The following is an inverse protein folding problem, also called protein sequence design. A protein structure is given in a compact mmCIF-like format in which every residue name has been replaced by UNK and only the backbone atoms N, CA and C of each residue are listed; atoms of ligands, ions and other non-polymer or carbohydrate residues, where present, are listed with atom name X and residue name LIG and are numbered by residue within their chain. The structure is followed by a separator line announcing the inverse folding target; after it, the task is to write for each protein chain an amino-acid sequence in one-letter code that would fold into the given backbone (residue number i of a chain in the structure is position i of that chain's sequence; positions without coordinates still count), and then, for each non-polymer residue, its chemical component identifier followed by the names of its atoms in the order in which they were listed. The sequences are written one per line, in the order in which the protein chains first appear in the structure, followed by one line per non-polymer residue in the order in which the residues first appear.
data_IF_962209457898
#
_entry.id   IF_962209457898
#
_cell.length_a   1.000
_cell.length_b   1.000
_cell.length_c   1.000
_cell.angle_alpha   90.00
_cell.angle_beta   90.00
_cell.angle_gamma   90.00
#
_symmetry.space_group_name_H-M   'P 1'
#
loop_
_entity.id
_entity.type
_entity.pdbx_description
1 polymer ?
#
# COMPACT_ATOMS: atom_id res chain seq x y z
N UNK A 1 20.55 12.65 12.05
CA UNK A 1 19.71 12.19 12.30
C UNK A 1 18.69 12.00 11.01
N UNK A 2 18.90 10.06 10.41
CA UNK A 2 17.85 10.41 9.24
C UNK A 2 16.31 10.58 9.24
N UNK A 3 15.83 11.64 9.03
CA UNK A 3 14.59 12.43 8.63
C UNK A 3 13.65 10.70 8.50
N UNK A 4 13.32 10.09 9.87
CA UNK A 4 12.22 9.16 9.63
C UNK A 4 11.26 9.79 8.25
N UNK A 5 11.03 9.10 7.05
CA UNK A 5 9.65 9.57 6.16
C UNK A 5 8.46 9.19 6.86
N UNK A 6 7.50 10.06 6.37
CA UNK A 6 6.21 9.84 6.71
C UNK A 6 5.67 8.73 6.40
N UNK A 7 5.15 7.80 7.09
CA UNK A 7 5.08 6.60 6.94
C UNK A 7 2.94 6.50 5.75
N UNK A 8 2.80 7.49 5.89
CA UNK A 8 2.04 7.87 5.10
C UNK A 8 1.91 8.20 3.61
N UNK A 9 3.23 8.58 3.23
CA UNK A 9 3.56 8.26 2.06
C UNK A 9 3.97 7.13 1.23
N UNK A 10 4.47 6.33 1.94
CA UNK A 10 5.02 4.96 1.44
C UNK A 10 3.91 3.85 1.65
N UNK A 11 3.68 3.18 0.68
CA UNK A 11 2.81 2.05 0.59
C UNK A 11 3.76 1.05 0.02
N UNK A 12 3.55 -0.66 1.05
CA UNK A 12 3.41 -1.72 0.18
C UNK A 12 2.16 -1.98 0.09
N UNK A 13 2.03 -2.41 -1.58
CA UNK A 13 0.89 -2.82 -2.16
C UNK A 13 1.23 -4.13 -3.17
N UNK A 14 -0.13 -4.51 -3.37
CA UNK A 14 -0.11 -5.85 -4.34
C UNK A 14 -0.37 -4.79 -5.82
N UNK A 15 0.02 -5.55 -7.22
CA UNK A 15 -0.22 -4.96 -8.45
C UNK A 15 -0.73 -5.33 -9.33
N UNK A 16 -0.98 -6.76 -8.95
CA UNK A 16 -1.94 -8.07 -9.50
C UNK A 16 -3.48 -7.74 -8.98
N UNK A 17 -4.26 -7.72 -9.85
CA UNK A 17 -5.99 -7.22 -8.90
C UNK A 17 -6.86 -8.79 -8.91
N UNK A 18 -6.56 -9.57 -9.77
CA UNK A 18 -6.92 -11.02 -9.66
C UNK A 18 -6.73 -11.91 -10.66
N UNK A 19 -6.67 -13.34 -10.49
CA UNK A 19 -6.39 -14.45 -11.71
C UNK A 19 -7.48 -14.48 -12.20
N UNK A 20 -8.50 -14.04 -13.56
CA UNK A 20 -9.26 -13.93 -14.34
C UNK A 20 -9.14 -15.45 -15.05
N UNK A 21 -9.14 -16.03 -15.14
CA UNK A 21 -8.80 -17.91 -15.72
C UNK A 21 -6.96 -17.91 -15.51
N UNK A 22 -6.94 -18.04 -16.57
CA UNK A 22 -5.70 -18.45 -16.32
C UNK A 22 -4.60 -17.07 -16.89
N UNK A 23 -5.03 -15.79 -16.82
CA UNK A 23 -4.52 -14.59 -17.53
C UNK A 23 -4.44 -13.47 -15.89
N UNK A 24 -3.38 -13.50 -15.51
CA UNK A 24 -3.07 -12.29 -14.57
C UNK A 24 -3.40 -10.56 -15.23
N UNK A 25 -4.00 -10.01 -14.72
CA UNK A 25 -4.46 -8.49 -14.79
C UNK A 25 -3.78 -7.89 -13.23
N UNK A 26 -3.29 -6.29 -14.45
CA UNK A 26 -2.25 -5.52 -13.86
C UNK A 26 -2.98 -4.52 -14.14
N UNK A 27 -3.27 -3.19 -13.31
CA UNK A 27 -4.10 -2.38 -13.13
C UNK A 27 -2.77 -1.17 -13.36
N UNK A 28 -2.48 -0.84 -14.76
CA UNK A 28 -1.66 0.34 -15.33
C UNK A 28 -1.70 1.43 -14.50
N UNK A 29 -2.64 1.62 -14.36
CA UNK A 29 -3.23 3.03 -14.14
C UNK A 29 -3.32 3.21 -12.55
N UNK A 30 -3.26 2.46 -11.94
CA UNK A 30 -3.24 2.08 -10.12
C UNK A 30 -1.59 2.56 -10.15
N UNK A 31 -0.58 1.78 -10.73
CA UNK A 31 0.92 1.47 -10.88
C UNK A 31 1.40 3.42 -10.75
N UNK A 32 0.37 3.45 -12.05
CA UNK A 32 0.93 5.05 -12.57
C UNK A 32 0.84 5.76 -11.73
N UNK A 33 -0.69 5.71 -10.95
CA UNK A 33 -1.15 6.85 -10.01
C UNK A 33 -0.66 6.68 -8.38
N UNK A 34 0.18 5.39 -8.41
CA UNK A 34 0.48 4.95 -6.86
C UNK A 34 1.74 5.50 -6.96
N UNK A 35 2.68 5.20 -8.30
CA UNK A 35 4.03 6.52 -8.51
C UNK A 35 3.95 7.77 -8.38
N UNK A 36 2.58 8.27 -8.71
CA UNK A 36 2.39 10.02 -8.51
C UNK A 36 2.06 10.27 -7.04
N UNK A 37 1.68 9.60 -6.72
CA UNK A 37 0.78 10.09 -5.31
C UNK A 37 1.66 9.30 -4.35
N UNK A 38 2.84 8.58 -4.21
CA UNK A 38 3.42 8.11 -2.88
C UNK A 38 5.22 8.39 -3.68
N UNK A 39 5.58 8.84 -2.15
CA UNK A 39 7.25 9.14 -1.94
C UNK A 39 7.98 7.94 -2.60
N UNK A 40 7.06 6.30 -2.41
CA UNK A 40 7.91 5.40 -2.23
C UNK A 40 6.95 4.01 -2.38
N UNK A 41 6.57 3.34 -4.15
CA UNK A 41 6.02 2.58 -3.57
C UNK A 41 6.58 0.68 -3.99
N UNK A 42 6.14 0.44 -2.77
CA UNK A 42 6.82 -0.96 -2.37
C UNK A 42 5.58 -2.13 -3.19
N UNK A 43 6.21 -2.69 -4.32
CA UNK A 43 5.49 -3.56 -4.62
C UNK A 43 5.83 -4.88 -4.22
N UNK A 44 4.96 -5.78 -3.37
CA UNK A 44 4.97 -6.81 -3.49
C UNK A 44 4.59 -7.97 -4.30
N UNK A 45 6.01 -8.50 -4.97
CA UNK A 45 6.49 -8.98 -5.67
C UNK A 45 6.00 -10.47 -6.23
N UNK A 46 5.99 -10.90 -7.12
CA UNK A 46 6.21 -12.86 -7.82
C UNK A 46 6.64 -12.44 -9.10
N UNK A 47 7.75 -11.36 -9.52
CA UNK A 47 8.07 -11.17 -10.57
C UNK A 47 7.21 -10.98 -11.80
N UNK A 48 6.02 -10.89 -12.02
CA UNK A 48 5.35 -11.19 -12.85
C UNK A 48 5.00 -9.80 -13.48
N UNK A 49 5.03 -8.84 -12.64
CA UNK A 49 4.70 -7.59 -12.98
C UNK A 49 5.61 -6.60 -13.65
N UNK A 50 6.93 -7.71 -13.59
CA UNK A 50 8.00 -6.98 -13.92
C UNK A 50 8.24 -6.25 -15.36
N UNK A 51 7.71 -7.17 -16.43
CA UNK A 51 7.49 -6.83 -17.79
C UNK A 51 6.16 -5.91 -17.86
N UNK A 52 5.04 -5.60 -17.22
CA UNK A 52 4.05 -4.69 -17.22
C UNK A 52 4.60 -3.40 -16.28
N UNK A 53 5.85 -3.40 -15.76
CA UNK A 53 6.10 -1.84 -15.57
C UNK A 53 7.68 -1.91 -16.58
N UNK A 54 8.19 -2.59 -17.23
CA UNK A 54 9.05 -2.07 -18.36
C UNK A 54 7.65 -1.33 -20.01
N UNK A 55 6.85 -2.18 -19.75
CA UNK A 55 6.10 -2.02 -20.98
C UNK A 55 5.40 -0.16 -20.31
N UNK A 56 4.86 -0.19 -19.10
CA UNK A 56 4.28 1.47 -18.63
C UNK A 56 5.70 2.53 -19.26
N UNK A 57 6.45 2.13 -18.26
CA UNK A 57 8.06 3.03 -18.06
C UNK A 57 9.11 3.29 -19.13
N UNK A 58 9.03 2.19 -19.81
CA UNK A 58 10.42 1.55 -20.88
C UNK A 58 11.51 1.49 -20.12
N UNK A 59 12.05 0.96 -20.61
CA UNK A 59 13.37 0.37 -19.90
C UNK A 59 14.32 1.41 -19.19
N UNK A 60 14.27 2.63 -19.20
CA UNK A 60 15.04 4.04 -19.09
C UNK A 60 14.66 4.54 -17.90
N UNK A 61 13.21 4.75 -18.31
CA UNK A 61 12.10 4.90 -17.02
C UNK A 61 12.46 4.02 -15.78
N UNK A 62 12.12 3.20 -15.92
CA UNK A 62 12.11 2.19 -14.91
C UNK A 62 13.10 1.89 -14.13
N UNK A 63 14.70 1.87 -14.78
CA UNK A 63 15.78 1.75 -14.39
C UNK A 63 15.89 3.13 -13.26
N UNK A 64 15.15 4.23 -14.01
CA UNK A 64 15.43 5.32 -13.14
C UNK A 64 14.90 5.74 -12.34
N UNK A 65 13.25 4.86 -12.10
CA UNK A 65 12.38 4.77 -10.64
C UNK A 65 12.88 4.06 -10.07
N UNK A 66 14.17 2.93 -10.12
CA UNK A 66 14.31 2.27 -9.28
C UNK A 66 15.31 2.63 -8.40
N UNK A 67 16.61 3.32 -9.47
CA UNK A 67 17.78 4.58 -8.85
C UNK A 67 17.38 5.38 -7.85
N UNK A 68 16.21 5.93 -8.41
CA UNK A 68 15.33 7.61 -7.28
C UNK A 68 14.73 6.60 -5.81
N UNK A 69 15.10 5.34 -6.00
CA UNK A 69 13.98 4.61 -5.03
C UNK A 69 12.53 4.88 -4.84
N UNK A 70 11.85 4.85 -6.24
CA UNK A 70 10.50 5.42 -6.18
C UNK A 70 9.88 4.30 -6.04
N UNK A 71 10.33 3.47 -6.82
CA UNK A 71 9.47 1.31 -6.65
C UNK A 71 10.95 1.04 -6.29
N UNK A 72 10.01 -0.32 -5.44
CA UNK A 72 11.03 -1.05 -4.59
C UNK A 72 10.15 -2.49 -4.86
N UNK A 73 10.83 -3.41 -4.61
CA UNK A 73 9.76 -4.63 -4.78
C UNK A 73 10.54 -5.28 -3.19
N UNK A 74 9.58 -6.09 -2.64
CA UNK A 74 9.56 -7.01 -1.57
C UNK A 74 8.90 -8.68 -1.90
N UNK A 75 9.96 -9.33 -2.48
CA UNK A 75 9.42 -10.89 -2.30
C UNK A 75 9.88 -11.45 -0.58
N UNK A 76 8.73 -12.43 -0.95
CA UNK A 76 8.66 -13.05 0.51
C UNK A 76 8.79 -14.25 0.65
N UNK A 77 10.15 -14.46 0.19
CA UNK A 77 10.96 -15.66 0.35
C UNK A 77 10.75 -16.47 1.71
N UNK A 78 10.87 -15.83 2.56
CA UNK A 78 11.25 -16.31 4.13
C UNK A 78 9.46 -15.93 4.64
N UNK A 79 9.00 -16.86 5.18
CA UNK A 79 7.66 -16.90 5.39
C UNK A 79 7.31 -17.57 6.67
N UNK A 80 6.61 -17.25 7.85
CA UNK A 80 6.07 -17.79 8.58
C UNK A 80 4.98 -18.96 8.22
N UNK A 81 4.96 -20.40 8.79
CA UNK A 81 3.83 -20.74 7.82
C UNK A 81 3.71 -22.67 8.87
N UNK A 82 3.06 -23.42 8.59
CA UNK A 82 2.78 -24.71 8.90
C UNK A 82 3.58 -25.52 8.65
N UNK A 83 4.50 -25.94 9.52
CA UNK A 83 5.31 -27.19 9.23
C UNK A 83 4.76 -28.61 9.70
N UNK A 84 5.30 -29.65 8.86
CA UNK A 84 5.62 -31.01 9.18
C UNK A 84 3.77 -31.56 9.08
N UNK A 85 2.62 -30.60 8.47
CA UNK A 85 1.71 -31.06 7.91
C UNK A 85 1.39 -32.28 7.33
N UNK A 86 0.34 -33.18 7.77
CA UNK A 86 0.11 -34.85 7.59
C UNK A 86 1.05 -35.60 8.36
N UNK A 87 1.87 -35.45 9.18
CA UNK A 87 2.48 -36.18 10.11
C UNK A 87 2.33 -35.88 11.76
N UNK A 88 1.69 -35.03 11.91
CA UNK A 88 1.50 -34.98 13.52
C UNK A 88 0.21 -34.53 13.26
N UNK A 89 -0.48 -35.09 14.80
CA UNK A 89 -2.22 -35.44 15.28
C UNK A 89 -3.09 -34.14 14.71
N UNK A 90 -4.00 -34.64 14.45
CA UNK A 90 -5.00 -33.84 14.61
C UNK A 90 -5.34 -32.52 14.95
N UNK A 91 -5.00 -32.37 16.08
CA UNK A 91 -5.00 -30.99 17.47
C UNK A 91 -3.81 -30.56 17.17
N UNK A 92 -2.75 -30.94 16.87
CA UNK A 92 -1.13 -29.91 16.69
C UNK A 92 -0.74 -29.77 15.77
N UNK A 93 -0.32 -28.27 15.83
CA UNK A 93 0.00 -27.49 14.75
C UNK A 93 1.71 -27.15 15.10
N UNK A 94 2.21 -27.34 14.03
CA UNK A 94 4.18 -26.66 14.22
C UNK A 94 4.10 -25.78 13.34
N UNK A 95 4.04 -24.28 13.89
CA UNK A 95 4.63 -23.09 13.46
C UNK A 95 6.42 -23.21 13.14
N UNK A 96 6.71 -22.24 11.95
CA UNK A 96 8.13 -22.28 11.56
C UNK A 96 8.39 -21.36 10.36
N UNK A 97 9.56 -21.06 10.24
CA UNK A 97 9.97 -20.15 8.99
C UNK A 97 10.02 -20.93 8.09
N UNK A 98 9.31 -20.85 7.04
CA UNK A 98 9.66 -21.58 5.31
C UNK A 98 10.26 -21.18 5.02
N UNK A 99 11.39 -21.46 3.96
CA UNK A 99 12.48 -20.63 3.70
C UNK A 99 12.95 -21.63 2.35
N UNK A 100 13.28 -20.91 0.92
CA UNK A 100 13.87 -22.09 -0.41
C UNK A 100 15.16 -22.63 0.14
N UNK A 101 15.43 -23.66 -0.37
CA UNK A 101 16.87 -24.20 0.29
C UNK A 101 17.89 -23.27 -0.62
N UNK A 102 17.71 -22.42 -1.18
CA UNK A 102 18.28 -21.78 -2.19
C UNK A 102 17.97 -20.11 -2.73
N UNK A 103 18.13 -19.16 -1.55
CA UNK A 103 17.47 -17.89 -1.88
C UNK A 103 17.42 -17.08 -2.95
N UNK A 104 19.09 -17.52 -3.06
CA UNK A 104 19.57 -16.49 -4.79
C UNK A 104 18.77 -17.60 -6.30
N UNK A 105 18.43 -18.58 -6.32
CA UNK A 105 18.03 -19.40 -7.13
C UNK A 105 16.39 -18.67 -6.70
N UNK A 106 15.30 -18.77 -6.14
CA UNK A 106 14.72 -18.03 -5.84
C UNK A 106 14.49 -16.80 -6.37
N UNK A 107 15.45 -15.76 -6.18
CA UNK A 107 15.42 -14.78 -6.67
C UNK A 107 15.79 -14.57 -8.29
N UNK A 108 16.35 -15.23 -8.85
CA UNK A 108 16.42 -15.45 -9.85
C UNK A 108 15.33 -16.14 -11.07
N UNK A 109 14.63 -17.01 -10.23
CA UNK A 109 13.65 -17.29 -10.54
C UNK A 109 11.89 -16.30 -11.02
N UNK A 110 12.25 -15.73 -9.90
CA UNK A 110 11.59 -14.63 -9.96
C UNK A 110 11.94 -13.41 -11.06
N UNK A 111 12.84 -13.31 -11.01
CA UNK A 111 13.33 -12.36 -12.69
C UNK A 111 13.63 -13.12 -13.97
N UNK A 112 13.11 -13.91 -13.83
CA UNK A 112 13.39 -14.99 -15.05
C UNK A 112 12.51 -14.36 -16.19
N UNK A 113 11.18 -13.64 -15.86
CA UNK A 113 9.93 -12.84 -16.83
C UNK A 113 10.75 -11.90 -17.13
N UNK A 114 12.10 -11.15 -16.96
CA UNK A 114 12.50 -10.15 -17.51
C UNK A 114 13.08 -10.67 -18.79
N UNK A 115 13.54 -11.68 -18.85
CA UNK A 115 13.65 -12.31 -20.60
C UNK A 115 12.89 -12.31 -21.51
N UNK A 116 11.67 -12.37 -20.90
CA UNK A 116 10.15 -12.38 -22.23
C UNK A 116 10.12 -11.23 -22.45
N UNK A 117 10.97 -9.72 -22.29
CA UNK A 117 10.55 -8.72 -22.77
C UNK A 117 11.62 -8.63 -24.06
N UNK A 118 10.65 -8.15 -24.80
CA UNK A 118 10.61 -8.05 -26.33
C UNK A 118 11.53 -6.90 -26.92
N UNK A 119 11.01 -5.76 -26.21
CA UNK A 119 11.49 -4.38 -26.48
C UNK A 119 13.05 -4.03 -25.81
N UNK A 120 13.28 -5.20 -25.12
CA UNK A 120 15.21 -4.36 -24.41
C UNK A 120 15.98 -5.69 -24.80
N UNK A 121 17.04 -5.30 -25.19
CA UNK A 121 18.02 -5.68 -24.92
C UNK A 121 18.78 -6.81 -23.84
N UNK A 122 19.60 -7.92 -24.43
CA UNK A 122 20.12 -8.79 -23.01
C UNK A 122 20.96 -8.08 -22.29
N UNK A 123 21.75 -7.35 -22.99
CA UNK A 123 22.21 -6.40 -21.68
C UNK A 123 21.97 -5.16 -20.81
N UNK A 124 20.72 -4.98 -21.43
CA UNK A 124 19.48 -4.07 -20.74
C UNK A 124 18.94 -5.17 -19.68
N UNK A 125 18.46 -6.17 -20.46
CA UNK A 125 17.74 -7.71 -19.17
C UNK A 125 18.89 -7.42 -18.16
N UNK A 126 20.21 -8.31 -18.70
CA UNK A 126 21.14 -8.00 -17.22
C UNK A 126 21.59 -6.90 -16.72
N UNK A 127 21.44 -6.27 -16.64
CA UNK A 127 21.69 -4.34 -15.84
C UNK A 127 20.22 -4.62 -15.35
N UNK A 128 19.19 -4.74 -15.57
CA UNK A 128 17.92 -4.75 -14.71
C UNK A 128 17.54 -5.55 -14.04
N UNK A 129 17.86 -7.02 -14.29
CA UNK A 129 17.82 -7.94 -13.05
C UNK A 129 19.12 -7.19 -12.09
N UNK A 130 20.36 -6.87 -12.23
CA UNK A 130 20.80 -6.31 -11.33
C UNK A 130 20.47 -5.45 -10.19
N UNK A 131 20.07 -4.42 -10.94
CA UNK A 131 18.91 -3.32 -10.43
C UNK A 131 17.75 -3.77 -9.41
N UNK A 132 17.30 -4.48 -9.89
CA UNK A 132 15.98 -5.28 -9.42
C UNK A 132 16.34 -5.87 -7.96
N UNK A 133 17.37 -6.81 -8.56
CA UNK A 133 18.04 -7.51 -6.77
C UNK A 133 18.82 -6.37 -5.80
N UNK A 134 19.12 -5.17 -6.68
CA UNK A 134 19.72 -4.35 -5.23
C UNK A 134 18.94 -3.50 -5.18
N UNK A 135 17.71 -3.49 -5.11
CA UNK A 135 16.43 -2.87 -4.90
C UNK A 135 15.35 -3.46 -3.87
N UNK A 136 15.71 -4.79 -4.14
CA UNK A 136 15.07 -5.61 -3.39
C UNK A 136 14.84 -5.82 -1.76
N UNK A 137 13.84 -5.43 -1.50
CA UNK A 137 13.59 -6.12 0.00
C UNK A 137 13.64 -7.17 1.20
N UNK A 138 14.54 -8.24 1.43
CA UNK A 138 14.07 -9.93 1.87
C UNK A 138 14.10 -9.48 3.32
N UNK A 139 13.35 -10.35 3.57
CA UNK A 139 12.67 -10.51 4.93
C UNK A 139 13.82 -11.30 5.36
N UNK A 140 14.80 -10.60 6.39
CA UNK A 140 15.97 -11.61 6.89
C UNK A 140 15.53 -12.57 8.06
N UNK A 141 16.18 -13.81 8.21
CA UNK A 141 15.47 -15.06 9.34
C UNK A 141 15.23 -14.00 10.83
N UNK A 142 16.53 -13.46 11.38
CA UNK A 142 16.15 -13.26 12.17
C UNK A 142 15.13 -12.01 12.42
N UNK A 143 14.48 -11.03 11.44
CA UNK A 143 13.30 -10.25 11.36
C UNK A 143 12.05 -11.42 11.47
N UNK A 144 12.52 -12.47 10.62
CA UNK A 144 10.87 -13.37 10.82
C UNK A 144 11.02 -14.16 12.53
N UNK A 145 12.20 -14.14 13.00
CA UNK A 145 11.88 -14.78 14.26
C UNK A 145 11.58 -13.95 15.29
N UNK A 146 11.51 -12.75 14.82
CA UNK A 146 11.25 -11.58 16.07
C UNK A 146 9.26 -11.66 15.67
N UNK A 147 9.07 -11.73 14.55
CA UNK A 147 7.77 -12.06 14.04
C UNK A 147 6.85 -12.88 14.82
N UNK A 148 7.69 -14.26 14.58
CA UNK A 148 7.25 -15.85 15.27
C UNK A 148 7.13 -15.69 16.82
N UNK A 149 8.49 -14.56 17.49
CA UNK A 149 8.07 -14.22 19.15
C UNK A 149 6.43 -13.44 19.45
N UNK A 150 6.74 -12.35 18.50
CA UNK A 150 4.92 -11.30 18.66
C UNK A 150 3.68 -12.32 18.46
N UNK A 151 3.78 -13.57 17.02
CA UNK A 151 3.24 -14.64 17.02
C UNK A 151 2.92 -15.60 17.94
N UNK A 152 3.86 -16.43 19.07
CA UNK A 152 3.51 -16.92 19.97
C UNK A 152 2.72 -16.23 21.19
N UNK A 153 3.52 -15.02 21.38
CA UNK A 153 2.57 -14.07 22.53
C UNK A 153 1.25 -13.62 22.17
N UNK A 154 0.93 -13.10 21.30
CA UNK A 154 -0.47 -13.15 20.95
C UNK A 154 -1.42 -14.59 20.41
N UNK A 155 -0.61 -15.85 20.21
CA UNK A 155 -1.93 -17.36 20.23
C UNK A 155 -1.73 -17.66 21.54
N UNK A 156 -0.86 -17.52 23.02
CA UNK A 156 -0.71 -17.90 23.93
C UNK A 156 -1.61 -16.89 25.13
N UNK A 157 -1.41 -15.56 24.73
CA UNK A 157 -1.71 -14.67 25.68
C UNK A 157 -3.18 -14.19 25.55
N UNK A 158 -3.83 -14.20 24.05
CA UNK A 158 -5.03 -13.30 23.77
C UNK A 158 -5.90 -13.77 23.64
N UNK A 159 -6.94 -13.41 23.30
CA UNK A 159 -8.17 -13.96 22.32
C UNK A 159 -8.00 -13.95 21.09
N UNK A 160 -6.97 -13.70 20.28
CA UNK A 160 -6.89 -13.41 18.78
C UNK A 160 -7.16 -14.56 17.98
N UNK A 161 -6.53 -15.85 18.80
CA UNK A 161 -7.11 -17.00 17.84
C UNK A 161 -8.83 -17.17 17.81
N UNK A 162 -9.08 -17.51 19.02
CA UNK A 162 -10.60 -17.66 19.15
C UNK A 162 -11.33 -16.40 18.15
N UNK A 163 -11.12 -15.08 18.13
CA UNK A 163 -11.70 -13.95 17.46
C UNK A 163 -11.37 -14.60 15.76
N UNK A 164 -9.86 -15.43 15.32
CA UNK A 164 -10.25 -15.19 14.25
C UNK A 164 -11.10 -16.06 13.81
N UNK A 165 -10.97 -17.57 14.29
CA UNK A 165 -11.74 -18.88 14.54
C UNK A 165 -13.62 -18.22 14.19
N UNK A 166 -13.86 -16.91 15.20
CA UNK A 166 -15.19 -16.85 14.78
C UNK A 166 -15.80 -16.21 13.42
N UNK A 167 -14.35 -15.15 13.66
CA UNK A 167 -14.92 -14.75 11.74
C UNK A 167 -14.58 -15.43 10.49
N UNK A 168 -13.61 -16.65 11.07
CA UNK A 168 -13.47 -17.60 9.98
C UNK A 168 -14.83 -18.21 9.60
N UNK A 169 -16.17 -18.63 10.74
CA UNK A 169 -17.06 -19.20 10.74
C UNK A 169 -17.83 -18.68 10.34
N UNK A 170 -18.08 -17.11 10.55
CA UNK A 170 -19.10 -15.81 10.59
C UNK A 170 -19.23 -16.10 8.73
N UNK A 171 -17.55 -15.53 8.09
CA UNK A 171 -18.02 -15.66 6.96
C UNK A 171 -18.32 -16.55 6.10
N UNK A 172 -17.99 -17.89 6.66
CA UNK A 172 -18.08 -19.34 5.67
C UNK A 172 -19.30 -20.00 5.75
N UNK A 173 -19.89 -19.48 7.21
CA UNK A 173 -21.11 -20.74 7.58
C UNK A 173 -21.94 -19.57 8.24
N UNK A 174 -22.21 -18.11 8.00
CA UNK A 174 -23.43 -17.95 8.41
C UNK A 174 -23.54 -17.91 9.87
N UNK A 175 -22.75 -18.56 10.58
CA UNK A 175 -22.91 -18.61 12.52
C UNK A 175 -22.38 -17.86 12.63
N UNK A 176 -22.82 -16.65 13.50
CA UNK A 176 -22.47 -15.84 14.34
C UNK A 176 -21.84 -17.04 15.92
N UNK A 177 -21.02 -17.25 15.94
CA UNK A 177 -20.66 -17.74 17.31
C UNK A 177 -20.45 -16.68 18.19
N UNK A 178 -21.35 -16.72 19.23
CA UNK A 178 -21.73 -16.15 20.26
C UNK A 178 -20.02 -16.26 20.83
N UNK A 179 -19.20 -15.28 20.88
CA UNK A 179 -17.95 -14.89 21.93
C UNK A 179 -17.68 -16.17 22.97
N UNK A 180 -19.06 -15.86 23.69
CA UNK A 180 -18.42 -17.23 24.92
C UNK A 180 -18.75 -18.62 24.58
N UNK A 181 -19.31 -18.72 23.10
CA UNK A 181 -19.50 -20.22 22.61
C UNK A 181 -18.40 -20.85 22.33
N UNK A 182 -17.57 -20.39 21.59
CA UNK A 182 -16.49 -20.92 21.33
C UNK A 182 -15.13 -21.33 22.03
N UNK A 183 -14.78 -22.03 23.23
CA UNK A 183 -13.55 -22.78 23.76
C UNK A 183 -12.95 -23.03 22.89
N UNK A 184 -11.48 -22.41 22.82
CA UNK A 184 -10.33 -22.58 22.75
C UNK A 184 -9.15 -23.04 23.61
N UNK A 185 -8.83 -24.10 23.60
CA UNK A 185 -7.35 -24.38 24.90
C UNK A 185 -6.06 -24.39 24.42
N UNK A 186 -5.26 -23.78 24.36
CA UNK A 186 -3.98 -23.92 23.51
C UNK A 186 -3.07 -24.07 24.65
N UNK A 187 -2.27 -25.67 24.50
CA UNK A 187 -1.26 -26.18 25.42
C UNK A 187 0.23 -26.11 24.47
N UNK A 188 1.08 -24.91 24.81
CA UNK A 188 2.39 -25.33 24.18
C UNK A 188 3.46 -26.31 25.15
N UNK A 189 3.82 -27.14 23.44
CA UNK A 189 4.57 -28.28 23.80
C UNK A 189 6.24 -27.83 22.83
N UNK A 190 6.79 -29.15 23.26
CA UNK A 190 8.23 -29.42 22.27
C UNK A 190 7.79 -29.89 20.70
N UNK A 191 6.29 -29.65 20.54
CA UNK A 191 6.02 -30.67 18.97
C UNK A 191 5.03 -29.62 18.41
N UNK A 192 4.92 -28.40 18.97
CA UNK A 192 4.01 -27.17 18.35
C UNK A 192 2.60 -26.56 19.93
N UNK A 193 1.75 -26.24 18.74
CA UNK A 193 0.83 -25.96 19.62
C UNK A 193 -0.24 -26.92 19.57
N UNK A 194 -0.53 -27.54 20.93
CA UNK A 194 -2.22 -28.39 20.80
C UNK A 194 -3.75 -27.37 21.16
N UNK A 195 -4.06 -27.64 19.95
CA UNK A 195 -4.97 -27.07 20.26
C UNK A 195 -6.56 -27.86 20.28
N UNK A 196 -7.33 -28.06 21.21
CA UNK A 196 -8.59 -28.18 21.19
C UNK A 196 -9.53 -27.55 21.53
N UNK A 197 -10.47 -27.32 20.29
CA UNK A 197 -11.66 -26.48 20.64
C UNK A 197 -13.03 -27.63 20.30
N UNK A 198 -13.98 -26.43 20.60
CA UNK A 198 -15.75 -27.25 20.59
C UNK A 198 -16.50 -26.43 19.05
N UNK A 199 -15.64 -26.21 18.33
CA UNK A 199 -15.76 -25.62 16.84
C UNK A 199 -16.59 -26.96 16.07
N UNK A 200 -16.75 -27.54 16.15
CA UNK A 200 -17.60 -28.88 15.58
C UNK A 200 -18.66 -29.17 16.46
N UNK A 201 -18.68 -29.12 17.64
CA UNK A 201 -20.21 -28.79 18.08
C UNK A 201 -21.06 -27.72 17.80
N UNK A 202 -19.91 -26.42 18.04
CA UNK A 202 -21.42 -25.20 17.80
C UNK A 202 -21.51 -25.05 16.06
N UNK A 203 -20.58 -25.60 15.26
CA UNK A 203 -21.29 -24.99 13.75
C UNK A 203 -21.90 -27.03 13.53
N UNK A 204 -22.00 -27.66 14.05
CA UNK A 204 -22.88 -29.17 13.77
C UNK A 204 -22.52 -29.42 12.43
N UNK A 205 -21.19 -29.45 11.93
CA UNK A 205 -20.70 -30.06 10.81
C UNK A 205 -20.32 -31.46 11.30
N UNK A 206 -20.58 -32.85 10.27
CA UNK A 206 -20.57 -33.80 10.32
C UNK A 206 -18.77 -34.23 9.33
N UNK A 207 -18.57 -33.01 8.74
CA UNK A 207 -16.93 -33.39 7.72
C UNK A 207 -15.91 -33.15 8.49
N UNK A 208 -16.17 -32.76 10.00
CA UNK A 208 -14.67 -32.42 10.67
C UNK A 208 -14.17 -31.33 10.52
N UNK A 209 -14.74 -30.10 9.91
CA UNK A 209 -13.97 -29.11 9.37
C UNK A 209 -13.16 -28.27 10.57
N UNK A 210 -13.04 -28.94 11.83
CA UNK A 210 -12.16 -27.97 12.75
C UNK A 210 -10.96 -27.43 12.19
N UNK A 211 -10.10 -28.84 11.99
CA UNK A 211 -8.31 -28.74 11.67
C UNK A 211 -8.47 -27.50 10.55
N UNK A 212 -9.36 -27.23 9.91
CA UNK A 212 -9.07 -26.57 8.80
C UNK A 212 -9.19 -25.29 9.37
N UNK A 213 -10.47 -24.97 9.53
CA UNK A 213 -10.68 -23.71 10.25
C UNK A 213 -9.54 -22.82 11.57
N UNK A 214 -9.04 -24.15 12.34
CA UNK A 214 -7.98 -23.55 13.00
C UNK A 214 -6.98 -23.54 12.68
N UNK A 215 -6.54 -24.06 11.24
CA UNK A 215 -5.38 -23.67 10.34
C UNK A 215 -5.56 -22.46 9.62
N UNK A 216 -6.54 -22.31 9.27
CA UNK A 216 -6.71 -20.92 8.62
C UNK A 216 -6.94 -19.47 9.44
N UNK A 217 -7.66 -20.16 10.79
CA UNK A 217 -7.16 -19.20 12.23
C UNK A 217 -5.48 -18.72 12.11
N UNK A 218 -4.69 -20.01 12.26
CA UNK A 218 -3.63 -19.73 12.52
C UNK A 218 -2.78 -18.80 11.41
N UNK A 219 -3.24 -19.10 9.87
CA UNK A 219 -2.57 -18.29 9.41
C UNK A 219 -2.90 -17.02 8.90
N UNK A 220 -3.99 -16.36 9.51
CA UNK A 220 -4.47 -15.33 9.56
C UNK A 220 -3.87 -14.42 10.77
N UNK A 221 -3.75 -15.20 11.77
CA UNK A 221 -3.29 -14.44 12.65
C UNK A 221 -1.42 -14.34 12.57
N UNK A 222 -1.10 -15.26 11.71
CA UNK A 222 0.40 -15.03 11.08
C UNK A 222 0.43 -14.39 10.37
N UNK A 223 -0.55 -13.71 9.31
CA UNK A 223 -0.34 -12.77 8.46
C UNK A 223 -0.55 -11.64 8.84
N UNK A 224 -1.05 -11.22 9.99
CA UNK A 224 -1.70 -9.98 10.87
C UNK A 224 -0.25 -9.92 11.51
N UNK A 225 0.60 -10.56 11.85
CA UNK A 225 2.04 -10.35 12.26
C UNK A 225 2.82 -9.81 11.58
N UNK A 226 3.11 -10.67 10.96
CA UNK A 226 3.89 -10.43 9.29
C UNK A 226 3.85 -8.69 8.45
N UNK A 227 2.49 -8.64 8.55
CA UNK A 227 2.45 -7.32 8.10
C UNK A 227 2.46 -6.43 9.00
N UNK A 228 2.05 -6.62 10.24
CA UNK A 228 2.41 -5.64 11.34
C UNK A 228 4.35 -5.26 11.13
N UNK A 229 4.71 -6.39 11.06
CA UNK A 229 6.23 -6.06 11.11
C UNK A 229 6.63 -5.54 9.65
N UNK A 230 6.37 -5.56 8.87
CA UNK A 230 6.37 -5.13 7.66
C UNK A 230 6.17 -3.48 7.15
N UNK A 231 4.98 -3.17 7.71
CA UNK A 231 4.90 -1.91 8.16
C UNK A 231 5.68 -1.12 9.02
N UNK A 232 6.06 -1.69 9.91
CA UNK A 232 6.98 -1.17 10.97
C UNK A 232 8.71 -1.47 10.06
N UNK A 233 9.09 -2.37 9.59
CA UNK A 233 10.33 -2.46 8.66
C UNK A 233 10.82 -1.66 8.08
N UNK A 234 9.65 -1.26 6.90
CA UNK A 234 9.68 -0.54 5.50
C UNK A 234 9.36 0.62 6.04
N UNK A 235 8.70 1.04 7.16
CA UNK A 235 8.42 2.64 7.44
C UNK A 235 6.90 2.54 6.57
N UNK A 236 6.29 1.88 6.47
CA UNK A 236 5.02 1.53 5.29
C UNK A 236 3.76 1.57 5.63
N UNK A 237 3.08 1.85 5.14
CA UNK A 237 1.24 2.17 5.42
C UNK A 237 1.05 0.78 4.24
N UNK A 238 0.08 -0.59 4.91
CA UNK A 238 -0.19 -1.31 3.87
C UNK A 238 -1.70 -1.77 4.32
N UNK A 239 -2.81 -2.15 3.21
CA UNK A 239 -3.97 -2.03 3.21
C UNK A 239 -3.83 -3.88 3.94
N UNK A 240 -4.74 -3.54 4.95
CA UNK A 240 -5.22 -5.15 5.43
C UNK A 240 -6.03 -5.78 4.78
N UNK A 241 -5.70 -7.25 4.68
CA UNK A 241 -7.02 -8.08 3.69
C UNK A 241 -8.03 -8.02 4.58
N UNK A 242 -9.09 -8.44 4.79
CA UNK A 242 -10.42 -8.25 4.80
C UNK A 242 -10.73 -9.84 5.98
N UNK A 243 -9.79 -10.63 6.06
CA UNK A 243 -9.47 -11.34 6.88
C UNK A 243 -8.67 -11.59 7.98
N UNK A 244 -8.03 -9.95 7.98
CA UNK A 244 -7.43 -9.23 9.28
C UNK A 244 -7.84 -8.29 10.33
N UNK A 245 -8.86 -7.69 8.89
CA UNK A 245 -9.31 -6.63 10.09
C UNK A 245 -10.54 -6.84 11.35
N UNK A 246 -10.85 -8.39 11.16
CA UNK A 246 -11.20 -8.33 12.81
C UNK A 246 -10.83 -8.63 14.01
N UNK A 247 -9.30 -8.98 13.67
CA UNK A 247 -8.49 -9.24 14.39
C UNK A 247 -7.55 -7.93 14.83
N UNK A 248 -7.94 -6.30 14.31
CA UNK A 248 -7.76 -5.29 14.79
C UNK A 248 -8.51 -4.46 15.62
N UNK A 249 -9.40 -5.09 15.25
CA UNK A 249 -11.01 -4.33 16.29
C UNK A 249 -10.25 -3.79 17.56
N UNK A 250 -9.42 -4.59 18.33
CA UNK A 250 -9.33 -4.62 19.61
C UNK A 250 -7.87 -3.46 19.96
N UNK A 251 -7.10 -4.20 18.65
CA UNK A 251 -5.44 -3.36 18.96
C UNK A 251 -5.52 -2.18 18.31
N UNK A 252 -5.69 -1.58 16.83
CA UNK A 252 -5.32 -0.65 15.90
C UNK A 252 -6.39 0.41 15.83
N UNK A 253 -7.79 0.01 16.37
CA UNK A 253 -9.17 0.60 15.68
C UNK A 253 -8.79 2.44 15.24
N UNK A 254 -7.93 3.14 15.81
CA UNK A 254 -7.87 4.45 16.01
C UNK A 254 -7.07 4.63 14.77
N UNK A 255 -5.71 3.51 14.85
CA UNK A 255 -4.66 4.40 13.94
C UNK A 255 -5.08 3.58 12.43
N UNK A 256 -5.85 2.04 12.08
CA UNK A 256 -6.14 1.72 11.39
C UNK A 256 -7.64 2.18 10.28
N UNK A 257 -8.47 3.15 11.09
CA UNK A 257 -9.32 4.19 10.80
C UNK A 257 -8.60 5.55 9.93
N UNK A 258 -7.78 6.04 10.78
CA UNK A 258 -7.17 7.17 10.57
C UNK A 258 -6.02 6.83 9.28
N UNK A 259 -5.77 5.88 8.95
CA UNK A 259 -4.51 5.61 8.12
C UNK A 259 -4.83 4.39 7.29
N UNK A 260 -6.07 4.51 7.01
CA UNK A 260 -6.39 3.79 5.35
C UNK A 260 -5.83 4.48 4.02
N UNK A 261 -5.04 2.95 3.66
CA UNK A 261 -3.92 3.12 2.75
C UNK A 261 -4.14 3.91 1.68
N UNK A 262 -5.62 3.32 0.93
CA UNK A 262 -6.43 3.56 -0.05
C UNK A 262 -6.67 5.61 0.06
N UNK A 263 -6.66 6.12 1.08
CA UNK A 263 -7.17 7.27 1.46
C UNK A 263 -6.64 7.89 0.11
N UNK A 264 -5.27 8.68 0.30
CA UNK A 264 -4.91 9.32 -1.01
C UNK A 264 -4.87 9.12 -1.79
N UNK A 265 -4.67 7.84 -2.39
CA UNK A 265 -5.39 7.27 -3.78
C UNK A 265 -7.28 7.74 -4.35
N UNK A 266 -7.67 7.12 -3.82
CA UNK A 266 -9.18 7.42 -3.74
C UNK A 266 -9.53 9.30 -3.97
N UNK A 267 -8.57 9.63 -2.88
CA UNK A 267 -8.92 11.27 -2.93
C UNK A 267 -8.18 11.56 -4.33
N UNK A 268 -6.94 10.64 -4.89
CA UNK A 268 -6.75 11.56 -6.10
C UNK A 268 -7.41 11.38 -7.48
N UNK A 269 -8.22 10.01 -7.19
CA UNK A 269 -9.21 9.44 -8.06
C UNK A 269 -10.53 10.34 -8.18
N UNK A 270 -10.73 10.29 -7.16
CA UNK A 270 -12.13 11.83 -7.25
C UNK A 270 -11.86 13.25 -7.30
N UNK A 271 -10.36 13.39 -7.46
CA UNK A 271 -10.29 14.88 -8.00
C UNK A 271 -9.55 14.19 -9.49
N UNK A 272 -9.16 13.70 -9.89
CA UNK A 272 -8.98 13.16 -11.67
C UNK A 272 -10.26 13.36 -11.67
N UNK A 273 -11.16 12.13 -11.51
CA UNK A 273 -12.82 12.62 -12.17
C UNK A 273 -13.09 14.22 -11.99
N UNK A 274 -12.91 14.63 -10.91
CA UNK A 274 -14.14 16.01 -10.82
C UNK A 274 -13.20 17.06 -11.77
N UNK A 275 -11.71 16.86 -12.02
CA UNK A 275 -11.34 17.32 -12.83
C UNK A 275 -11.12 17.13 -14.70
N UNK A 276 -11.96 16.06 -14.55
CA UNK A 276 -12.08 15.47 -16.12
C UNK A 276 -11.09 14.60 -16.82
N UNK A 277 -9.78 14.18 -16.30
CA UNK A 277 -8.93 13.54 -16.58
C UNK A 277 -8.79 12.64 -17.28
N UNK A 278 -8.15 12.27 -18.45
CA UNK A 278 -8.61 11.16 -19.41
C UNK A 278 -7.73 10.03 -18.42
N UNK A 279 -8.39 8.75 -18.63
CA UNK A 279 -7.80 7.49 -18.16
C UNK A 279 -6.15 7.33 -18.98
N UNK A 280 -5.59 6.26 -17.70
CA UNK A 280 -4.52 6.51 -17.86
C UNK A 280 -3.78 5.30 -18.85
N UNK A 281 -4.80 4.74 -19.66
CA UNK A 281 -4.87 3.10 -20.17
C UNK A 281 -4.04 3.16 -21.60
N UNK A 282 -3.91 4.27 -22.49
CA UNK A 282 -3.05 4.72 -23.56
C UNK A 282 -2.28 5.33 -23.81
N UNK A 283 -1.17 5.70 -22.56
CA UNK A 283 -0.91 6.72 -22.53
C UNK A 283 0.50 6.76 -21.88
N UNK A 284 1.51 7.00 -23.18
CA UNK A 284 3.02 7.24 -22.79
C UNK A 284 3.48 7.55 -21.45
N UNK A 285 4.13 7.49 -20.56
CA UNK A 285 4.51 7.98 -18.78
C UNK A 285 6.05 8.68 -19.48
N UNK A 286 6.07 9.86 -19.84
CA UNK A 286 7.65 10.97 -19.70
C UNK A 286 7.92 10.88 -18.67
N UNK A 287 9.49 9.48 -18.06
CA UNK A 287 9.43 9.43 -16.92
C UNK A 287 10.84 10.65 -16.45
N UNK A 288 11.14 10.75 -17.21
CA UNK A 288 12.54 12.13 -16.76
C UNK A 288 11.38 13.88 -16.47
N UNK A 289 10.69 14.04 -16.96
CA UNK A 289 9.49 14.62 -16.03
C UNK A 289 8.70 13.95 -15.30
N UNK A 290 8.27 12.70 -15.09
CA UNK A 290 7.51 12.51 -13.50
C UNK A 290 8.27 12.89 -12.50
N UNK A 291 9.96 12.09 -12.60
CA UNK A 291 10.92 11.94 -11.78
C UNK A 291 11.38 13.53 -10.95
N UNK A 292 11.17 14.58 -12.12
CA UNK A 292 11.62 16.00 -11.68
C UNK A 292 10.31 16.58 -11.10
N UNK A 293 8.94 16.17 -11.05
CA UNK A 293 7.84 16.50 -10.68
C UNK A 293 7.40 16.13 -9.83
N UNK A 294 7.52 14.91 -9.32
CA UNK A 294 7.78 14.00 -8.26
C UNK A 294 8.28 15.47 -7.22
N UNK A 295 9.34 15.45 -7.45
CA UNK A 295 10.08 15.90 -6.33
C UNK A 295 9.90 17.60 -6.21
N UNK A 296 8.82 18.25 -6.78
CA UNK A 296 8.72 19.58 -7.19
C UNK A 296 7.80 19.94 -6.12
N UNK A 297 8.02 21.02 -5.10
CA UNK A 297 7.25 21.91 -4.22
C UNK A 297 5.69 21.76 -4.71
N UNK A 298 5.16 21.53 -6.15
CA UNK A 298 4.20 21.42 -6.39
C UNK A 298 3.36 20.16 -5.78
N UNK A 299 4.09 18.82 -6.85
CA UNK A 299 3.42 17.91 -6.43
C UNK A 299 3.54 17.49 -4.94
N UNK A 300 4.42 17.80 -4.10
CA UNK A 300 4.47 17.75 -2.49
C UNK A 300 3.39 18.24 -1.90
N UNK A 301 3.33 19.49 -1.83
CA UNK A 301 2.08 20.19 -1.74
C UNK A 301 0.63 19.30 -2.33
N UNK A 302 0.60 19.16 -3.08
CA UNK A 302 -0.40 18.18 -3.83
C UNK A 302 -0.95 17.12 -3.18
N UNK A 303 0.37 15.96 -2.85
CA UNK A 303 0.16 14.69 -1.87
C UNK A 303 -0.22 15.16 -0.60
N UNK A 304 0.42 16.72 0.15
CA UNK A 304 -0.29 16.56 1.13
C UNK A 304 -1.95 17.02 1.36
N UNK A 305 -2.13 17.77 0.49
CA UNK A 305 -3.48 17.96 0.24
C UNK A 305 -4.56 16.70 -0.12
N UNK A 306 -4.02 15.80 -0.60
CA UNK A 306 -4.85 14.47 -0.77
C UNK A 306 -5.50 13.86 0.67
N UNK A 307 -4.51 13.99 1.54
CA UNK A 307 -5.12 13.71 2.69
C UNK A 307 -6.30 13.92 3.65
N UNK A 308 -6.37 15.52 3.20
CA UNK A 308 -7.94 16.26 3.50
C UNK A 308 -8.83 16.76 2.64
N UNK A 309 -8.64 15.74 1.71
CA UNK A 309 -9.73 15.73 0.50
C UNK A 309 -11.30 15.27 1.09
N UNK A 310 -11.03 14.38 1.89
CA UNK A 310 -12.35 13.91 2.82
C UNK A 310 -13.25 14.50 3.51
N UNK A 311 -12.63 15.92 3.91
CA UNK A 311 -13.03 16.76 4.73
C UNK A 311 -13.93 17.79 4.12
N UNK A 312 -13.39 17.83 2.38
CA UNK A 312 -14.03 18.92 1.77
C UNK A 312 -14.70 17.98 1.16
N UNK A 313 -16.08 19.09 0.46
CA UNK A 313 -17.32 18.18 -0.36
C UNK A 313 -16.76 18.63 -2.11
N UNK A 314 -17.46 17.81 -2.77
CA UNK A 314 -16.99 17.93 -4.52
C UNK A 314 -17.18 19.35 -5.26
N UNK A 315 -17.75 19.96 -4.34
CA UNK A 315 -18.04 21.14 -4.99
C UNK A 315 -16.80 22.10 -4.28
N UNK A 316 -16.53 21.95 -2.94
CA UNK A 316 -15.65 22.68 -2.94
C UNK A 316 -14.13 22.57 -3.70
N UNK A 317 -13.96 21.18 -4.07
CA UNK A 317 -12.84 20.34 -4.60
C UNK A 317 -13.00 20.94 -6.47
N UNK A 318 -14.06 21.29 -6.64
CA UNK A 318 -14.44 21.73 -8.32
C UNK A 318 -14.28 22.94 -8.06
N UNK A 319 -14.45 23.81 -6.98
CA UNK A 319 -14.17 25.71 -6.65
C UNK A 319 -12.95 25.34 -6.61
N UNK A 320 -11.99 24.69 -5.72
CA UNK A 320 -10.67 24.64 -6.07
C UNK A 320 -10.08 24.59 -7.11
N UNK A 321 -10.53 23.74 -8.06
CA UNK A 321 -10.10 23.48 -10.04
C UNK A 321 -10.46 24.50 -10.35
N UNK A 322 -11.91 25.25 -10.40
CA UNK A 322 -12.33 26.03 -10.78
C UNK A 322 -11.84 27.28 -11.15
N UNK A 323 -11.75 27.87 -9.62
CA UNK A 323 -11.20 29.14 -9.76
C UNK A 323 -9.63 29.19 -10.22
N UNK A 324 -8.97 28.13 -10.04
CA UNK A 324 -7.84 27.96 -11.12
C UNK A 324 -7.73 28.12 -12.50
N UNK A 325 -9.02 27.59 -13.15
CA UNK A 325 -8.89 27.08 -14.44
C UNK A 325 -9.20 28.70 -15.14
N UNK A 326 -10.31 29.57 -14.42
CA UNK A 326 -10.83 30.81 -14.29
C UNK A 326 -9.67 31.57 -13.87
N UNK A 327 -8.23 31.58 -13.46
CA UNK A 327 -7.66 31.86 -12.95
C UNK A 327 -6.23 32.20 -14.14
N UNK A 328 -5.85 30.98 -14.53
CA UNK A 328 -5.00 30.88 -15.69
C UNK A 328 -6.24 31.58 -16.77
N UNK A 329 -7.12 32.07 -17.34
CA UNK A 329 -7.30 32.45 -17.96
C UNK A 329 -7.32 34.09 -17.67
N UNK A 330 -6.75 34.72 -16.48
CA UNK A 330 -6.89 36.11 -16.01
C UNK A 330 -5.77 36.56 -15.72
N UNK A 331 -4.89 36.07 -15.85
CA UNK A 331 -3.55 36.27 -15.58
C UNK A 331 -2.42 37.20 -16.49
N UNK A 332 -3.37 37.91 -17.25
CA UNK A 332 -3.02 39.27 -18.10
C UNK A 332 -3.63 40.45 -17.39
N UNK A 333 -3.22 40.87 -16.44
CA UNK A 333 -3.65 42.30 -16.09
C UNK A 333 -4.39 42.21 -14.46
N UNK A 334 -3.62 41.73 -13.15
CA UNK A 334 -3.82 43.53 -11.98
C UNK A 334 -3.06 43.27 -11.37
N UNK A 335 -2.99 44.26 -10.42
CA UNK A 335 -2.36 44.05 -9.06
C UNK A 335 -3.53 44.20 -7.93
N UNK A 336 -3.39 43.21 -6.64
CA UNK A 336 -4.29 43.59 -5.22
C UNK A 336 -5.23 42.85 -5.32
N UNK A 337 -5.72 41.80 -4.34
CA UNK A 337 -6.43 41.84 -3.56
C UNK A 337 -6.18 39.82 -2.56
N UNK A 338 -5.99 40.55 -1.53
CA UNK A 338 -6.82 39.91 -0.47
C UNK A 338 -8.20 38.82 -0.14
N UNK A 339 -7.30 37.95 -0.32
CA UNK A 339 -8.12 36.19 -0.21
C UNK A 339 -7.16 35.43 0.59
N UNK A 340 -7.08 35.52 2.12
CA UNK A 340 -6.52 34.70 3.02
C UNK A 340 -7.19 34.89 4.45
N UNK A 341 -8.50 34.44 4.43
CA UNK A 341 -9.40 34.61 5.54
C UNK A 341 -9.75 33.32 6.56
N UNK A 342 -9.76 32.28 5.12
CA UNK A 342 -11.17 31.51 5.32
C UNK A 342 -10.48 30.18 5.39
N UNK A 343 -9.25 29.32 5.47
CA UNK A 343 -8.87 28.64 5.72
C UNK A 343 -8.10 28.19 6.79
N UNK A 344 -7.80 29.00 7.81
CA UNK A 344 -7.14 28.65 9.15
C UNK A 344 -8.71 28.46 10.62
N UNK A 345 -9.88 27.82 10.26
CA UNK A 345 -10.17 27.89 10.91
C UNK A 345 -11.04 26.61 10.99
N UNK A 346 -10.73 25.76 10.06
CA UNK A 346 -10.90 24.36 10.17
C UNK A 346 -9.88 23.38 10.35
N UNK A 347 -8.86 23.33 10.13
CA UNK A 347 -7.49 22.53 10.69
C UNK A 347 -6.97 22.36 11.73
N UNK A 348 -7.77 22.87 12.94
CA UNK A 348 -7.04 22.51 14.45
C UNK A 348 -8.34 22.75 14.79
N UNK A 349 -9.30 22.12 15.28
CA UNK A 349 -10.72 21.53 15.87
C UNK A 349 -10.75 20.72 16.58
N UNK A 350 -10.22 20.13 17.70
CA UNK A 350 -10.77 18.66 18.20
C UNK A 350 -9.68 18.58 19.37
N UNK A 351 -9.72 19.78 20.38
CA UNK A 351 -8.67 19.65 21.48
C UNK A 351 -9.68 21.44 22.02
N UNK A 352 -10.34 21.37 22.91
CA UNK A 352 -10.74 22.70 23.32
C UNK A 352 -9.34 23.37 23.73
N UNK A 353 -9.51 24.58 23.78
CA UNK A 353 -8.33 25.78 23.89
C UNK A 353 -8.72 25.83 25.30
N UNK A 354 -7.62 25.41 26.39
CA UNK A 354 -7.42 26.33 27.77
C UNK A 354 -6.68 27.45 27.11
N UNK A 355 -7.23 28.44 27.50
CA UNK A 355 -6.91 29.84 27.33
C UNK A 355 -5.23 30.00 28.19
N UNK A 356 -4.49 30.51 26.95
CA UNK A 356 -3.49 31.67 27.54
C UNK A 356 -2.58 31.86 26.09
N UNK A 357 -2.97 32.80 25.81
CA UNK A 357 -1.51 33.93 25.09
C UNK A 357 -0.38 33.24 24.76
N UNK A 358 -0.18 33.06 23.13
CA UNK A 358 0.73 33.63 22.17
C UNK A 358 0.27 32.62 20.55
N UNK A 359 -0.29 33.46 19.93
CA UNK A 359 -0.66 33.43 18.89
C UNK A 359 -0.67 34.94 17.75
N UNK A 360 0.81 35.17 17.98
CA UNK A 360 0.92 36.47 16.55
C UNK A 360 2.43 36.16 15.69
N UNK A 361 3.26 34.89 16.42
CA UNK A 361 4.16 34.32 15.45
C UNK A 361 4.26 33.47 14.33
N UNK A 362 3.42 32.41 14.87
CA UNK A 362 3.17 31.45 14.31
C UNK A 362 1.75 31.11 12.90
N UNK A 363 1.06 32.37 12.86
CA UNK A 363 0.13 32.33 12.01
C UNK A 363 1.06 33.14 10.63
N UNK A 364 2.01 33.17 11.05
CA UNK A 364 3.00 33.80 9.24
C UNK A 364 3.43 32.71 9.23
N UNK A 365 4.22 32.05 9.89
CA UNK A 365 4.94 31.08 9.41
C UNK A 365 4.16 29.65 8.78
N UNK A 366 2.64 29.46 9.18
CA UNK A 366 1.97 28.79 8.66
C UNK A 366 1.16 28.95 7.90
N UNK A 367 1.00 30.64 7.67
CA UNK A 367 0.40 30.97 6.09
C UNK A 367 1.55 30.92 5.38
N UNK A 368 2.45 30.86 5.28
CA UNK A 368 3.49 31.16 4.03
C UNK A 368 4.04 29.67 3.92
N UNK A 369 4.28 28.71 4.70
CA UNK A 369 4.62 27.43 4.77
C UNK A 369 3.46 26.57 4.37
N UNK A 370 2.25 26.54 4.50
CA UNK A 370 0.94 25.67 4.05
C UNK A 370 0.13 26.15 2.87
N UNK A 371 0.50 27.29 2.44
CA UNK A 371 -0.30 27.92 1.11
C UNK A 371 0.52 28.80 0.52
N UNK A 372 1.34 27.54 -0.63
CA UNK A 372 1.37 28.40 -1.84
C UNK A 372 0.02 27.44 -3.16
N UNK A 373 -0.81 28.38 -3.08
CA UNK A 373 -1.89 28.24 -3.78
C UNK A 373 -1.69 28.00 -5.28
N UNK A 374 -0.36 28.67 -5.52
CA UNK A 374 -0.18 28.05 -7.13
C UNK A 374 0.71 26.71 -7.27
N UNK A 375 0.76 26.26 -6.48
CA UNK A 375 1.53 25.06 -6.59
C UNK A 375 0.85 23.48 -7.10
N UNK A 376 -0.55 23.54 -5.56
CA UNK A 376 -1.33 22.37 -5.82
C UNK A 376 -1.83 22.68 -7.72
N UNK A 377 -2.29 23.69 -8.05
CA UNK A 377 -2.96 24.06 -9.12
C UNK A 377 -2.34 23.78 -10.55
N UNK A 378 -1.11 24.37 -10.56
CA UNK A 378 0.15 24.30 -11.53
C UNK A 378 0.23 22.45 -11.71
N UNK A 379 0.66 21.76 -10.46
CA UNK A 379 0.61 20.51 -10.12
C UNK A 379 -0.87 19.64 -11.68
N UNK A 380 -2.13 19.93 -10.92
CA UNK A 380 -3.07 19.63 -11.57
C UNK A 380 -3.51 19.96 -13.34
N UNK A 381 -3.17 20.96 -13.69
CA UNK A 381 -3.45 21.41 -15.03
C UNK A 381 -1.58 21.75 -16.13
N UNK A 382 -1.32 21.88 -15.57
CA UNK A 382 -0.11 22.00 -16.41
C UNK A 382 0.52 20.80 -16.49
N UNK A 383 1.37 20.25 -14.92
CA UNK A 383 2.04 19.39 -15.04
C UNK A 383 1.73 17.74 -14.92
N UNK A 384 0.81 17.51 -14.32
CA UNK A 384 0.63 16.54 -14.55
C UNK A 384 0.18 15.97 -15.80
N UNK A 385 -0.59 16.68 -16.61
CA UNK A 385 -0.83 16.45 -17.61
C UNK A 385 0.51 16.16 -19.49
N UNK A 386 1.57 17.09 -18.73
CA UNK A 386 2.66 17.01 -19.68
C UNK A 386 3.74 15.59 -19.21
N UNK A 387 2.69 15.11 -18.37
CA UNK A 387 3.54 13.55 -18.19
C UNK A 387 3.28 12.83 -19.30
N UNK A 388 2.07 12.78 -20.18
CA UNK A 388 1.57 11.99 -20.72
C UNK A 388 1.45 12.04 -22.22
N UNK A 389 2.39 11.16 -23.00
CA UNK A 389 1.96 11.91 -24.50
C UNK A 389 1.12 10.55 -25.97
N UNK A 390 0.14 10.68 -26.47
CA UNK A 390 -0.17 9.63 -27.48
C UNK A 390 0.63 9.05 -27.81
N UNK A 391 -0.09 8.15 -28.10
CA UNK A 391 1.07 7.04 -28.85
C UNK A 391 1.13 6.90 -29.89
N UNK A 392 0.13 8.05 -30.93
CA UNK A 392 -0.12 8.50 -31.94
C UNK A 392 0.83 9.62 -32.50
N UNK A 393 1.81 9.96 -31.49
CA UNK A 393 2.76 11.01 -32.05
C UNK A 393 4.29 10.94 -31.51
N UNK A 394 4.44 9.33 -31.31
CA UNK A 394 5.54 8.92 -31.35
C UNK A 394 5.73 7.85 -32.36
N UNK A 395 4.90 7.47 -33.14
CA UNK A 395 4.77 7.22 -34.48
C UNK A 395 5.29 7.96 -35.69
N UNK A 396 4.43 9.34 -35.61
CA UNK A 396 4.85 9.92 -36.72
C UNK A 396 6.52 10.82 -36.29
N UNK A 397 7.03 10.86 -35.65
CA UNK A 397 8.23 11.12 -34.92
C UNK A 397 9.42 10.00 -35.32
N UNK A 398 8.83 8.70 -35.89
CA UNK A 398 10.08 7.74 -36.07
C UNK A 398 9.54 7.46 -37.80
N UNK A 399 8.72 8.28 -38.33
CA UNK A 399 9.02 7.99 -39.88
C UNK A 399 9.36 9.17 -40.41
N UNK A 400 9.49 10.50 -39.67
CA UNK A 400 10.64 11.82 -40.05
C UNK A 400 12.00 11.39 -39.51
#
# INVERSE_FOLDING_TARGET
MKVVGDIRKRILHEVCNQLTGDKLEFDRDAIIRNVIVLDHFIIKSYGLEIPVLIDIFGYYGFKELLENKVISFNFDFILPGLKDEGKLPKDIFKVALIKPSNVDEAVSKCLANVNDVQNITYKQKIKLKGLIADHFFTNEQAEMNECLSSFDSDITKSDILSQSINHYCYSNYGKFLNEKSIKVEIDTGIDGYKIKSNINEVIGSKDDPERMIIKKSIFSVLSLNRHLYKMLKYNTMSAFREAEIPLYENKLTLIARHFSTGRPINNFNKVIEIANFPDFTDVTVNVDKLIKLRDSQECILFRDWLWSVDSISDREINGIINDFRNRVGVVLNKPGMKIIRWLASTGIGGIEPISGTLISIVDKFIVEKIFPNKGLTSFINDKLPSLFSDKMDENAKKER
#
